data_IF_522637673780
#
_entry.id   IF_522637673780
#
_cell.length_a   1.000
_cell.length_b   1.000
_cell.length_c   1.000
_cell.angle_alpha   90.00
_cell.angle_beta   90.00
_cell.angle_gamma   90.00
#
_symmetry.space_group_name_H-M   'P 1'
#
loop_
_entity.id
_entity.type
_entity.pdbx_description
1 polymer ?
#
# COMPACT_ATOMS: atom_id res chain seq x y z
N UNK A 1 -25.38 -4.49 -21.43
CA UNK A 1 -24.26 -4.77 -20.24
C UNK A 1 -23.21 -5.47 -19.88
N UNK A 2 -22.77 -4.07 -19.20
CA UNK A 2 -20.94 -3.98 -19.42
C UNK A 2 -20.12 -4.66 -19.26
N UNK A 3 -19.25 -4.38 -20.79
CA UNK A 3 -17.83 -5.65 -20.20
C UNK A 3 -17.42 -4.16 -19.46
N UNK A 4 -16.65 -4.62 -18.45
CA UNK A 4 -16.13 -3.73 -16.91
C UNK A 4 -15.47 -5.48 -15.90
N UNK A 5 -16.04 -6.33 -15.94
CA UNK A 5 -15.50 -7.46 -15.39
C UNK A 5 -14.51 -8.19 -15.92
N UNK A 6 -13.69 -7.67 -17.20
CA UNK A 6 -12.64 -8.89 -17.56
C UNK A 6 -11.11 -8.40 -17.29
N UNK A 7 -10.44 -8.81 -16.63
CA UNK A 7 -8.63 -9.08 -16.15
C UNK A 7 -8.05 -7.41 -15.86
N UNK A 8 -8.39 -7.92 -14.50
CA UNK A 8 -6.85 -7.83 -13.70
C UNK A 8 -5.76 -8.77 -13.81
N UNK A 9 -5.57 -9.35 -15.11
CA UNK A 9 -4.48 -10.62 -14.70
C UNK A 9 -3.47 -10.35 -14.88
N UNK A 10 -2.81 -10.82 -13.35
CA UNK A 10 -1.83 -10.61 -12.89
C UNK A 10 -0.59 -9.30 -14.23
N UNK A 11 -1.42 -8.29 -13.35
CA UNK A 11 -0.21 -7.12 -14.46
C UNK A 11 0.74 -6.61 -13.95
N UNK A 12 2.31 -6.80 -14.34
CA UNK A 12 3.51 -6.98 -13.95
C UNK A 12 3.24 -5.53 -13.15
N UNK A 13 4.53 -5.50 -12.36
CA UNK A 13 4.21 -4.52 -11.37
C UNK A 13 4.50 -3.24 -11.69
N UNK A 14 5.61 -3.05 -12.83
CA UNK A 14 5.49 -1.86 -13.79
C UNK A 14 4.45 -0.96 -14.45
N UNK A 15 3.02 -2.02 -14.82
CA UNK A 15 1.63 -1.43 -15.34
C UNK A 15 1.03 -1.01 -14.10
N UNK A 16 1.22 -1.77 -13.41
CA UNK A 16 0.41 -1.16 -11.55
C UNK A 16 0.57 -0.01 -11.31
N UNK A 17 2.17 0.23 -11.31
CA UNK A 17 2.70 1.70 -11.09
C UNK A 17 2.35 2.83 -11.98
N UNK A 18 2.36 2.78 -12.91
CA UNK A 18 2.14 3.38 -14.00
C UNK A 18 0.33 3.59 -14.35
N UNK A 19 -0.37 2.32 -13.92
CA UNK A 19 -2.21 2.71 -13.74
C UNK A 19 -2.33 3.74 -12.54
N UNK A 20 -1.84 3.45 -11.41
CA UNK A 20 -1.87 4.52 -10.12
C UNK A 20 -1.36 5.80 -10.65
N UNK A 21 -0.39 5.97 -11.24
CA UNK A 21 0.20 7.28 -11.67
C UNK A 21 -0.58 7.53 -12.60
N UNK A 22 -1.24 7.22 -13.70
CA UNK A 22 -2.24 7.84 -14.41
C UNK A 22 -4.15 8.05 -13.99
N UNK A 23 -4.37 7.11 -12.99
CA UNK A 23 -5.40 7.37 -12.07
C UNK A 23 -5.30 9.16 -11.30
N UNK A 24 -4.27 9.11 -10.89
CA UNK A 24 -3.77 10.17 -10.21
C UNK A 24 -3.82 11.25 -10.88
N UNK A 25 -3.35 11.35 -11.98
CA UNK A 25 -3.59 12.14 -13.25
C UNK A 25 -4.72 12.17 -13.34
N UNK A 26 -5.76 11.51 -13.92
CA UNK A 26 -7.41 11.85 -14.07
C UNK A 26 -7.49 12.49 -12.93
N UNK A 27 -7.58 11.99 -11.82
CA UNK A 27 -8.21 13.08 -10.58
C UNK A 27 -7.70 14.36 -10.49
N UNK A 28 -7.12 14.58 -11.10
CA UNK A 28 -6.05 15.98 -10.95
C UNK A 28 -5.35 15.95 -9.35
N UNK A 29 -4.77 14.85 -8.98
CA UNK A 29 -4.23 14.39 -7.81
C UNK A 29 -2.71 13.93 -7.70
N UNK A 30 -2.24 14.52 -9.16
CA UNK A 30 -0.84 13.70 -9.32
C UNK A 30 0.22 14.54 -8.65
N UNK A 31 0.28 15.17 -7.34
CA UNK A 31 1.17 14.93 -6.08
C UNK A 31 0.86 14.11 -5.17
N UNK A 32 -0.10 13.30 -5.72
CA UNK A 32 0.23 11.87 -4.50
C UNK A 32 1.14 10.91 -5.04
N UNK A 33 1.07 10.62 -6.11
CA UNK A 33 2.07 9.54 -6.95
C UNK A 33 3.28 9.27 -6.59
N UNK A 34 4.01 10.45 -6.15
CA UNK A 34 5.15 10.41 -5.62
C UNK A 34 5.33 9.86 -3.99
N UNK A 35 4.11 9.71 -3.19
CA UNK A 35 3.78 10.02 -1.51
C UNK A 35 3.21 8.38 -1.71
N UNK A 36 2.35 8.04 -2.60
CA UNK A 36 2.03 6.49 -3.03
C UNK A 36 3.23 5.50 -2.90
N UNK A 37 4.31 5.66 -4.16
CA UNK A 37 5.19 5.23 -4.59
C UNK A 37 6.20 5.01 -3.06
N UNK A 38 6.51 5.98 -2.60
CA UNK A 38 7.42 5.81 -1.66
C UNK A 38 6.86 5.03 -0.66
N UNK A 39 5.34 5.09 -0.35
CA UNK A 39 4.41 4.27 0.47
C UNK A 39 4.58 3.22 0.01
N UNK A 40 4.28 2.24 -0.80
CA UNK A 40 4.04 1.15 -1.49
C UNK A 40 5.86 0.55 -1.61
N UNK A 41 6.73 1.40 -1.47
CA UNK A 41 7.79 0.41 -1.48
C UNK A 41 8.12 0.42 -0.03
N UNK A 42 8.24 0.87 0.93
CA UNK A 42 8.08 0.11 2.78
C UNK A 42 7.30 -0.64 2.86
N UNK A 43 6.59 -1.88 1.68
CA UNK A 43 5.87 -2.84 1.58
C UNK A 43 6.64 -3.90 1.02
N UNK A 44 7.60 -3.57 -0.01
CA UNK A 44 8.68 -3.84 -0.81
C UNK A 44 8.94 -5.44 0.26
N UNK A 45 8.63 -6.43 -0.48
CA UNK A 45 9.18 -7.74 0.17
C UNK A 45 7.78 -8.42 1.37
N UNK A 46 6.78 -7.71 1.35
CA UNK A 46 5.87 -8.33 1.62
C UNK A 46 4.45 -9.58 1.36
N UNK A 47 5.42 -9.84 -0.51
CA UNK A 47 5.54 -10.99 -1.17
C UNK A 47 5.80 -12.46 -0.51
N UNK A 48 6.69 -12.11 0.31
CA UNK A 48 7.47 -13.35 1.22
C UNK A 48 7.01 -13.49 2.08
N UNK A 49 5.80 -12.69 2.28
CA UNK A 49 4.72 -13.35 3.93
C UNK A 49 3.51 -13.99 2.50
N UNK A 50 3.04 -15.26 3.74
CA UNK A 50 2.30 -15.94 2.56
C UNK A 50 1.47 -15.17 2.62
N UNK A 51 0.62 -14.69 1.61
CA UNK A 51 0.04 -14.17 1.16
C UNK A 51 -1.48 -15.51 0.40
N UNK A 52 -2.68 -15.64 0.97
CA UNK A 52 -3.62 -16.75 0.63
C UNK A 52 -3.93 -16.85 -0.72
N UNK A 53 -3.65 -15.13 -1.45
CA UNK A 53 -4.13 -14.93 -2.58
C UNK A 53 -3.54 -14.21 -3.15
N UNK A 54 -3.32 -14.95 -4.76
CA UNK A 54 -2.33 -13.87 -5.74
C UNK A 54 -2.56 -12.32 -5.50
N UNK A 55 -4.19 -12.16 -5.68
CA UNK A 55 -5.01 -10.99 -6.08
C UNK A 55 -4.44 -9.97 -4.99
N UNK A 56 -3.70 -10.32 -3.21
CA UNK A 56 -4.35 -9.53 -1.80
C UNK A 56 -2.45 -8.56 -2.24
N UNK A 57 -1.89 -8.04 -3.76
CA UNK A 57 -0.75 -7.66 -3.55
C UNK A 57 -0.91 -6.11 -3.16
N UNK A 58 -0.55 -5.57 -2.44
CA UNK A 58 -0.20 -3.97 -1.78
C UNK A 58 -0.78 -3.00 -2.92
N UNK A 59 0.09 -3.00 -4.16
CA UNK A 59 -0.65 -2.11 -4.95
C UNK A 59 -1.20 -2.48 -5.81
N UNK A 60 -1.71 -3.74 -5.93
CA UNK A 60 -3.50 -3.79 -6.75
C UNK A 60 -4.71 -3.50 -6.19
N UNK A 61 -4.41 -3.32 -4.28
CA UNK A 61 -5.32 -3.21 -3.66
C UNK A 61 -5.14 -1.90 -3.55
N UNK A 62 -4.32 -0.69 -3.80
CA UNK A 62 -4.23 0.69 -3.81
C UNK A 62 -4.54 1.23 -5.27
N UNK A 63 -4.29 0.53 -6.02
CA UNK A 63 -4.77 0.44 -7.71
C UNK A 63 -6.33 1.04 -7.64
N UNK A 64 -7.23 -0.87 -7.21
CA UNK A 64 -8.22 -0.94 -6.47
C UNK A 64 -9.36 0.09 -5.79
N UNK A 65 -8.55 0.99 -4.78
CA UNK A 65 -9.05 2.28 -3.48
C UNK A 65 -8.92 3.37 -4.55
N UNK A 66 -8.13 3.34 -5.39
CA UNK A 66 -7.94 5.03 -5.51
C UNK A 66 -8.60 4.89 -7.44
N UNK A 67 -9.40 3.68 -7.67
CA UNK A 67 -10.18 3.66 -9.05
C UNK A 67 -11.54 4.29 -8.69
N UNK A 68 -12.10 3.95 -7.42
CA UNK A 68 -13.36 3.75 -6.58
C UNK A 68 -13.25 5.69 -6.44
N UNK A 69 -12.56 6.35 -6.31
CA UNK A 69 -12.36 7.83 -6.11
C UNK A 69 -13.11 8.54 -6.84
N UNK A 70 -14.03 9.34 -6.35
CA UNK A 70 -14.57 10.53 -7.84
C UNK A 70 -13.99 11.91 -7.88
N UNK A 71 -14.45 12.14 -9.20
CA UNK A 71 -13.47 13.90 -9.80
C UNK A 71 -13.64 14.79 -8.46
N UNK A 72 -12.50 15.34 -7.92
CA UNK A 72 -12.72 16.14 -6.99
C UNK A 72 -12.29 15.86 -5.70
N UNK A 73 -11.97 14.65 -5.03
CA UNK A 73 -11.85 13.67 -4.60
C UNK A 73 -10.78 14.46 -3.35
N UNK A 74 -10.77 14.91 -1.87
CA UNK A 74 -9.66 15.84 -1.31
C UNK A 74 -8.45 14.90 -1.14
N UNK A 75 -7.39 15.72 -0.18
CA UNK A 75 -6.27 14.97 -0.05
C UNK A 75 -6.55 14.03 1.30
N UNK A 76 -7.86 14.04 2.37
CA UNK A 76 -8.19 13.77 3.38
C UNK A 76 -8.66 12.59 3.00
N UNK A 77 -9.71 12.41 2.16
CA UNK A 77 -10.29 11.27 1.24
C UNK A 77 -9.43 10.15 0.67
N UNK A 78 -8.49 10.95 0.00
CA UNK A 78 -7.48 9.75 -0.44
C UNK A 78 -6.70 9.17 0.36
N UNK A 79 -6.31 10.07 1.66
CA UNK A 79 -5.50 9.44 2.71
C UNK A 79 -6.31 8.70 3.53
N UNK A 80 -7.51 8.87 3.66
CA UNK A 80 -8.69 8.15 4.23
C UNK A 80 -8.51 6.46 3.74
N UNK A 81 -8.78 6.59 3.01
CA UNK A 81 -9.08 5.09 1.45
C UNK A 81 -7.26 4.32 1.66
N UNK A 82 -6.67 5.26 1.45
CA UNK A 82 -5.02 4.73 1.47
C UNK A 82 -4.93 3.79 2.76
N UNK A 83 -5.48 4.26 4.02
CA UNK A 83 -5.32 4.16 5.41
C UNK A 83 -6.43 2.87 5.97
N UNK A 84 -7.54 2.72 4.79
CA UNK A 84 -8.41 1.45 5.26
C UNK A 84 -7.94 0.37 4.24
N UNK A 85 -6.62 -0.18 3.68
CA UNK A 85 -6.21 -1.23 3.14
C UNK A 85 -6.46 -2.37 4.35
N UNK A 86 -6.61 -3.93 3.41
CA UNK A 86 -6.65 -4.90 4.61
C UNK A 86 -5.06 -5.05 4.02
N UNK A 87 -4.17 -5.41 2.94
CA UNK A 87 -3.02 -5.41 3.93
C UNK A 87 -2.04 -4.89 4.73
N UNK A 88 -3.03 -3.82 5.03
CA UNK A 88 -2.23 -3.39 6.62
C UNK A 88 -2.61 -4.34 7.77
N UNK A 89 -3.60 -5.25 7.84
CA UNK A 89 -3.72 -6.20 8.93
C UNK A 89 -2.59 -6.90 8.73
N UNK A 90 -2.26 -7.45 7.99
CA UNK A 90 -0.27 -7.64 8.35
C UNK A 90 0.24 -7.10 9.82
N UNK A 91 0.96 -8.02 10.44
CA UNK A 91 2.29 -7.84 11.19
C UNK A 91 3.45 -8.89 10.86
N UNK A 92 4.77 -7.92 11.41
CA UNK A 92 5.64 -8.83 10.82
C UNK A 92 6.42 -8.35 11.93
N UNK A 93 6.95 -9.80 12.83
CA UNK A 93 8.29 -9.76 13.25
C UNK A 93 9.29 -10.44 12.61
N UNK A 94 10.87 -9.53 13.27
CA UNK A 94 11.93 -10.25 13.51
C UNK A 94 12.21 -11.67 13.21
N UNK A 95 12.29 -12.36 12.22
CA UNK A 95 12.77 -13.47 12.78
C UNK A 95 13.55 -14.39 13.69
N UNK A 96 15.17 -12.94 13.62
CA UNK A 96 15.59 -13.86 15.13
C UNK A 96 15.54 -12.62 16.36
N UNK A 97 14.69 -11.93 16.47
CA UNK A 97 14.44 -10.68 17.40
C UNK A 97 13.10 -10.68 18.20
N UNK A 98 12.80 -10.10 19.27
CA UNK A 98 11.08 -9.45 19.57
C UNK A 98 10.76 -8.55 19.08
N UNK A 99 11.40 -7.54 17.88
CA UNK A 99 11.38 -6.53 17.62
C UNK A 99 10.00 -6.74 16.60
N UNK A 100 8.99 -5.54 16.34
CA UNK A 100 8.24 -5.88 15.13
C UNK A 100 8.15 -4.89 14.35
N UNK A 101 7.70 -4.78 13.03
CA UNK A 101 8.26 -3.84 12.13
C UNK A 101 7.02 -2.53 12.06
N UNK A 102 7.99 -1.78 12.07
CA UNK A 102 6.74 -0.31 11.91
C UNK A 102 6.88 0.01 10.70
N UNK A 103 6.02 -0.22 9.66
CA UNK A 103 6.29 0.27 8.37
C UNK A 103 6.62 2.12 8.12
N UNK A 104 5.62 2.95 9.54
CA UNK A 104 6.32 4.06 9.15
C UNK A 104 7.25 4.52 9.82
N UNK A 105 8.39 3.79 10.14
CA UNK A 105 9.63 3.99 10.50
C UNK A 105 10.68 3.75 9.34
N UNK A 106 10.63 2.49 9.24
CA UNK A 106 11.71 1.66 7.87
C UNK A 106 11.00 0.86 6.85
N UNK A 107 11.61 0.62 5.63
CA UNK A 107 10.83 -0.55 4.97
C UNK A 107 10.85 -1.92 5.53
N UNK A 108 10.44 -2.94 4.94
CA UNK A 108 10.22 -4.26 5.29
C UNK A 108 11.78 -4.62 4.73
N UNK A 109 12.11 -4.21 3.65
CA UNK A 109 13.62 -5.28 3.88
C UNK A 109 14.73 -4.50 4.30
N UNK A 110 14.78 -3.27 4.81
CA UNK A 110 15.25 -2.61 5.70
C UNK A 110 15.74 -3.10 7.16
N UNK A 111 14.48 -3.34 7.71
CA UNK A 111 14.09 -4.30 8.77
C UNK A 111 14.54 -5.92 8.92
N UNK A 112 14.04 -6.56 8.02
CA UNK A 112 14.50 -8.28 7.58
C UNK A 112 16.03 -8.40 6.94
N UNK A 113 16.19 -7.42 6.18
CA UNK A 113 17.77 -7.80 5.91
C UNK A 113 17.58 -8.86 4.93
N UNK A 114 18.49 -9.23 4.09
CA UNK A 114 18.76 -10.17 2.86
C UNK A 114 18.33 -11.69 3.47
N UNK A 115 17.85 -12.49 2.37
CA UNK A 115 17.69 -13.89 2.74
C UNK A 115 17.13 -14.27 4.28
N UNK A 116 16.35 -13.23 4.50
CA UNK A 116 15.56 -13.70 6.06
C UNK A 116 14.19 -14.00 5.45
N UNK A 117 13.19 -14.67 6.29
CA UNK A 117 11.91 -14.32 6.10
C UNK A 117 11.14 -13.99 7.32
N UNK A 118 10.55 -13.17 7.22
CA UNK A 118 9.63 -12.41 8.12
C UNK A 118 8.46 -13.81 9.02
N UNK A 119 8.28 -13.82 10.21
CA UNK A 119 7.41 -13.86 10.90
C UNK A 119 6.13 -13.19 10.93
N UNK A 120 5.13 -13.43 9.87
CA UNK A 120 3.89 -13.01 9.31
C UNK A 120 2.45 -13.58 10.17
N UNK A 121 1.80 -12.68 10.69
CA UNK A 121 0.20 -12.81 10.59
C UNK A 121 -0.66 -11.97 10.38
N UNK A 122 -2.12 -11.97 10.31
CA UNK A 122 -3.06 -10.95 10.13
C UNK A 122 -3.65 -11.01 11.50
N UNK A 123 -3.99 -9.38 12.15
CA UNK A 123 -4.52 -8.98 13.41
C UNK A 123 -6.11 -8.42 13.12
N UNK A 124 -6.97 -7.92 13.86
CA UNK A 124 -7.91 -7.15 13.55
C UNK A 124 -7.10 -5.81 13.72
N UNK A 125 -8.11 -4.82 12.45
CA UNK A 125 -7.43 -3.48 12.27
C UNK A 125 -6.46 -3.36 11.94
N UNK A 126 -6.17 -2.61 10.92
CA UNK A 126 -4.73 -1.94 10.74
C UNK A 126 -3.38 -1.64 11.87
N UNK A 127 -2.45 -1.90 11.28
CA UNK A 127 -1.04 -1.33 11.77
C UNK A 127 -0.06 -0.61 11.24
N UNK A 128 0.15 0.96 11.14
CA UNK A 128 -0.39 1.23 12.44
C UNK A 128 -1.42 1.33 11.87
N UNK A 129 -2.07 2.37 13.51
CA UNK A 129 -3.73 2.53 13.38
C UNK A 129 -4.03 3.44 11.88
N UNK A 130 -4.82 3.23 11.36
CA UNK A 130 -5.42 4.01 10.26
C UNK A 130 -4.78 5.54 10.48
N UNK A 131 -5.38 6.17 11.46
CA UNK A 131 -5.41 7.05 11.81
C UNK A 131 -4.08 7.86 11.90
N UNK A 132 -3.08 7.05 11.55
CA UNK A 132 -1.18 7.34 11.83
C UNK A 132 -1.33 7.19 10.79
N UNK A 133 -1.43 6.07 10.07
CA UNK A 133 -1.28 6.43 7.89
C UNK A 133 -1.94 7.30 7.47
N UNK A 134 -2.96 7.84 7.95
CA UNK A 134 -3.61 9.08 7.18
C UNK A 134 -2.91 10.45 7.59
N UNK A 135 -1.84 10.33 8.62
CA UNK A 135 -1.58 11.37 8.83
C UNK A 135 -0.20 11.69 8.91
N UNK A 136 0.60 10.30 8.62
CA UNK A 136 1.89 10.16 8.06
C UNK A 136 1.98 10.54 6.57
N UNK A 137 0.83 10.02 5.55
CA UNK A 137 0.56 10.11 4.13
C UNK A 137 0.13 11.45 4.04
N UNK A 138 -0.67 12.36 4.50
CA UNK A 138 -0.61 13.94 4.51
C UNK A 138 0.49 14.43 4.81
N UNK A 139 1.24 14.14 6.31
CA UNK A 139 2.51 14.54 6.04
C UNK A 139 3.51 14.62 4.89
N UNK A 140 3.80 13.86 4.24
CA UNK A 140 4.17 13.55 2.97
C UNK A 140 3.85 13.92 1.72
N UNK A 141 2.83 14.29 1.78
CA UNK A 141 2.63 15.78 0.65
C UNK A 141 3.26 17.30 0.54
N UNK A 142 3.89 17.38 2.09
CA UNK A 142 4.27 18.68 2.21
C UNK A 142 5.75 18.88 2.25
N UNK A 143 6.56 17.18 2.43
CA UNK A 143 7.71 17.43 2.10
C UNK A 143 8.42 17.33 0.94
N UNK A 144 8.68 18.62 0.86
CA UNK A 144 9.89 18.95 -0.34
C UNK A 144 11.21 17.80 -0.31
#
# INVERSE_FOLDING_TARGET
MTHAEEQFHAEHPVTLFALIAERFEQLDLQHWTAVVFGWLARYDGLTHCYFEDEDASPTLEVLRTISDLEQGASDQEVAAALASQEFLTWRIKHPDTEERWDPLTCSLYDFIGIDRHPICWKWEGSYPSSSAIETWLLEQLHTK
#
